data_IF_507540352736
#
_entry.id   IF_507540352736
#
_cell.length_a   1.000
_cell.length_b   1.000
_cell.length_c   1.000
_cell.angle_alpha   90.00
_cell.angle_beta   90.00
_cell.angle_gamma   90.00
#
_symmetry.space_group_name_H-M   'P 1'
#
loop_
_entity.id
_entity.type
_entity.pdbx_description
1 polymer ?
#
# COMPACT_ATOMS: atom_id res chain seq x y z
N UNK A 1 24.00 18.42 21.37
CA UNK A 1 22.85 19.36 21.12
C UNK A 1 21.97 18.73 20.01
N UNK A 2 21.87 19.00 18.94
CA UNK A 2 21.98 19.07 17.69
C UNK A 2 21.07 17.33 17.79
N UNK A 3 21.48 16.10 17.80
CA UNK A 3 21.42 15.20 18.33
C UNK A 3 19.36 14.45 19.70
N UNK A 4 20.03 15.52 20.13
CA UNK A 4 18.94 15.58 21.37
C UNK A 4 17.89 16.35 20.76
N UNK A 5 18.04 17.50 20.33
CA UNK A 5 16.97 18.34 19.60
C UNK A 5 16.11 17.25 18.76
N UNK A 6 16.41 16.61 17.32
CA UNK A 6 16.64 15.85 16.72
C UNK A 6 15.45 14.15 17.41
N UNK A 7 15.81 14.05 18.61
CA UNK A 7 15.27 12.95 19.50
C UNK A 7 13.71 13.35 19.90
N UNK A 8 13.93 14.34 20.26
CA UNK A 8 12.62 15.38 20.70
C UNK A 8 12.06 15.02 19.54
N UNK A 9 11.91 15.97 18.38
CA UNK A 9 11.24 15.92 17.22
C UNK A 9 11.00 15.11 17.20
N UNK A 10 11.36 13.92 16.58
CA UNK A 10 11.54 12.82 16.29
C UNK A 10 10.59 12.02 16.77
N UNK A 11 10.82 12.14 18.15
CA UNK A 11 9.64 11.60 19.10
C UNK A 11 8.27 12.26 19.31
N UNK A 12 8.26 13.06 19.18
CA UNK A 12 7.25 14.12 19.33
C UNK A 12 6.07 13.85 17.61
N UNK A 13 6.51 13.43 16.19
CA UNK A 13 5.98 13.41 15.65
C UNK A 13 5.60 12.05 15.62
N UNK A 14 6.26 11.03 15.94
CA UNK A 14 5.92 9.39 16.32
C UNK A 14 4.62 9.92 17.30
N UNK A 15 4.59 10.28 18.48
CA UNK A 15 3.67 10.65 19.24
C UNK A 15 2.49 11.07 19.05
N UNK A 16 2.56 12.36 18.01
CA UNK A 16 1.40 13.09 17.58
C UNK A 16 0.85 12.61 16.41
N UNK A 17 1.24 11.43 15.75
CA UNK A 17 0.40 10.37 15.08
C UNK A 17 -0.41 9.58 15.58
N UNK A 18 -0.66 9.32 16.62
CA UNK A 18 -1.36 8.04 17.46
C UNK A 18 -2.16 7.51 16.58
N UNK A 19 -3.06 7.80 15.54
CA UNK A 19 -4.08 7.47 14.34
C UNK A 19 -3.30 6.96 13.53
N UNK A 20 -2.11 6.78 13.21
CA UNK A 20 -1.32 6.64 12.02
C UNK A 20 0.40 6.35 12.35
N UNK A 21 0.56 5.52 13.68
CA UNK A 21 1.67 4.69 13.51
C UNK A 21 2.50 4.03 12.64
N UNK A 22 2.24 4.26 11.14
CA UNK A 22 3.31 3.40 10.26
C UNK A 22 4.54 3.18 10.90
N UNK A 23 4.53 1.92 10.04
CA UNK A 23 6.67 1.52 10.19
C UNK A 23 7.50 2.60 10.06
N UNK A 24 7.00 2.87 9.02
CA UNK A 24 7.91 4.23 8.50
C UNK A 24 8.07 5.81 9.99
N UNK A 25 7.68 5.67 10.09
CA UNK A 25 7.78 6.54 11.19
C UNK A 25 8.61 6.55 12.18
N UNK A 26 9.39 5.31 12.48
CA UNK A 26 10.57 4.52 13.30
C UNK A 26 11.31 4.85 12.87
N UNK A 27 11.53 5.46 11.46
CA UNK A 27 12.76 5.82 10.38
C UNK A 27 13.42 7.22 11.04
N UNK A 28 12.76 8.24 11.65
CA UNK A 28 13.12 9.39 11.98
C UNK A 28 14.34 8.73 13.84
N UNK A 29 13.93 7.76 13.88
CA UNK A 29 15.12 7.61 14.75
C UNK A 29 16.14 6.80 14.40
N UNK A 30 16.31 6.77 12.69
CA UNK A 30 17.59 5.63 12.18
C UNK A 30 18.97 6.78 12.11
N UNK A 31 18.37 8.27 12.26
CA UNK A 31 19.49 9.07 12.24
C UNK A 31 20.05 8.91 13.54
N UNK A 32 19.63 9.19 14.69
CA UNK A 32 20.29 9.35 16.12
C UNK A 32 21.03 8.02 15.94
N UNK A 33 20.04 6.78 15.84
CA UNK A 33 20.57 5.28 16.18
C UNK A 33 22.03 5.62 15.50
N UNK A 34 21.89 5.97 13.97
CA UNK A 34 23.29 5.79 12.62
C UNK A 34 24.36 6.60 13.30
N UNK A 35 24.21 7.38 13.91
CA UNK A 35 25.46 8.52 14.61
C UNK A 35 25.98 7.61 15.92
N UNK A 36 24.55 7.41 16.93
CA UNK A 36 25.23 6.60 18.03
C UNK A 36 25.97 5.22 17.51
N UNK A 37 25.43 4.52 16.29
CA UNK A 37 26.13 2.88 16.34
C UNK A 37 27.80 3.40 15.22
N UNK A 38 27.85 4.20 14.71
CA UNK A 38 29.12 4.83 14.23
C UNK A 38 30.36 5.47 15.09
N UNK A 39 29.65 5.98 15.89
CA UNK A 39 30.52 6.47 17.68
C UNK A 39 30.76 5.30 18.56
N UNK A 40 29.91 4.12 18.08
CA UNK A 40 29.79 3.08 19.00
C UNK A 40 30.86 1.69 18.30
N UNK A 41 30.87 1.97 17.02
CA UNK A 41 32.06 1.36 16.11
C UNK A 41 33.31 1.57 15.86
N UNK A 42 33.38 3.10 16.26
CA UNK A 42 35.07 3.65 16.64
C UNK A 42 35.57 3.19 17.78
N UNK A 43 35.09 3.34 18.58
CA UNK A 43 35.32 2.44 20.06
C UNK A 43 35.69 1.07 20.01
N UNK A 44 34.49 0.68 19.58
CA UNK A 44 34.71 -1.29 19.69
C UNK A 44 35.95 -1.23 19.01
N UNK A 45 35.92 -0.69 17.55
CA UNK A 45 37.16 -1.14 16.66
C UNK A 45 38.64 -0.88 17.16
N UNK A 46 38.89 0.16 17.80
CA UNK A 46 40.00 0.26 18.42
C UNK A 46 40.28 -0.91 20.02
N UNK A 47 39.00 -1.72 20.46
CA UNK A 47 39.02 -2.71 21.44
C UNK A 47 39.82 -3.51 20.30
N UNK A 48 39.04 -4.15 19.73
CA UNK A 48 39.26 -5.29 18.62
C UNK A 48 40.42 -4.91 18.20
N UNK A 49 41.06 -4.25 17.85
CA UNK A 49 42.75 -3.72 17.08
C UNK A 49 43.30 -4.66 18.24
N UNK A 50 43.53 -4.58 19.52
CA UNK A 50 44.27 -5.19 20.44
C UNK A 50 44.27 -6.68 20.75
N UNK A 51 43.16 -7.48 20.13
CA UNK A 51 43.11 -8.99 19.89
C UNK A 51 44.23 -9.51 19.38
N UNK A 52 44.60 -10.03 20.17
CA UNK A 52 45.55 -11.45 19.27
C UNK A 52 44.76 -12.00 18.22
N UNK A 53 43.55 -12.55 18.76
CA UNK A 53 42.68 -13.19 17.09
C UNK A 53 42.14 -12.38 16.72
N UNK A 54 41.72 -12.82 15.31
CA UNK A 54 40.27 -12.44 14.21
C UNK A 54 39.04 -12.67 15.07
N UNK A 55 38.76 -14.17 15.45
CA UNK A 55 37.93 -14.23 15.92
C UNK A 55 36.62 -14.09 16.16
N UNK A 56 37.07 -13.06 17.33
CA UNK A 56 36.20 -12.28 17.77
C UNK A 56 35.50 -11.09 17.43
N UNK A 57 36.56 -10.53 16.40
CA UNK A 57 35.61 -9.83 15.29
C UNK A 57 34.80 -10.04 14.39
N UNK A 58 35.01 -11.10 13.59
CA UNK A 58 34.55 -12.16 12.86
C UNK A 58 32.51 -12.06 13.52
N UNK A 59 32.52 -12.89 14.77
CA UNK A 59 31.81 -12.69 15.98
C UNK A 59 31.13 -11.86 15.56
N UNK A 60 31.38 -10.41 16.14
CA UNK A 60 31.03 -9.46 16.41
C UNK A 60 30.00 -8.97 14.86
N UNK A 61 31.02 -9.09 13.80
CA UNK A 61 30.63 -8.78 12.18
C UNK A 61 29.17 -9.32 12.30
N UNK A 62 29.44 -11.07 12.32
CA UNK A 62 27.96 -11.84 12.27
C UNK A 62 27.04 -11.38 13.14
N UNK A 63 27.28 -10.89 14.57
CA UNK A 63 26.13 -10.42 15.28
C UNK A 63 25.57 -9.18 15.08
N UNK A 64 26.34 -8.60 14.71
CA UNK A 64 25.33 -7.37 14.00
C UNK A 64 25.17 -7.34 12.72
N UNK A 65 24.96 -8.32 12.00
CA UNK A 65 24.09 -8.65 10.68
C UNK A 65 23.33 -9.54 10.88
N UNK A 66 22.80 -10.23 12.29
CA UNK A 66 21.77 -10.97 12.31
C UNK A 66 20.48 -10.77 12.20
N UNK A 67 19.94 -9.60 12.67
CA UNK A 67 18.58 -9.14 13.07
C UNK A 67 18.34 -9.04 10.84
N UNK A 68 19.08 -8.82 10.22
CA UNK A 68 18.77 -8.18 8.84
C UNK A 68 18.94 -9.42 8.48
N UNK A 69 19.54 -11.08 8.52
CA UNK A 69 19.83 -11.99 8.05
C UNK A 69 18.35 -12.51 7.84
N UNK A 70 17.17 -12.60 8.79
CA UNK A 70 15.88 -13.25 9.04
C UNK A 70 15.22 -12.47 8.03
N UNK A 71 15.39 -11.39 7.84
CA UNK A 71 14.41 -10.77 6.21
C UNK A 71 15.26 -11.25 4.83
N UNK A 72 16.60 -11.15 4.85
CA UNK A 72 16.82 -11.71 3.43
C UNK A 72 16.79 -12.94 3.55
N UNK A 73 16.86 -13.92 4.25
CA UNK A 73 16.76 -15.44 4.07
C UNK A 73 15.44 -15.76 3.87
N UNK A 74 14.47 -15.43 4.49
CA UNK A 74 12.65 -15.14 4.29
C UNK A 74 12.89 -14.84 2.82
N UNK A 75 13.12 -13.45 2.34
CA UNK A 75 12.94 -13.33 0.73
C UNK A 75 13.71 -14.49 -0.11
N UNK A 76 15.36 -14.43 0.07
CA UNK A 76 15.77 -15.12 -0.38
C UNK A 76 15.01 -16.68 -0.96
N UNK A 77 14.54 -17.52 0.27
CA UNK A 77 14.21 -18.75 0.15
C UNK A 77 12.76 -18.53 -0.88
N UNK A 78 11.36 -17.32 0.27
CA UNK A 78 10.83 -17.55 -0.68
C UNK A 78 11.12 -17.60 -2.46
N UNK A 79 11.92 -16.64 -2.80
CA UNK A 79 12.58 -16.29 -4.16
C UNK A 79 12.60 -17.57 -4.89
N UNK A 80 13.91 -18.49 -4.27
CA UNK A 80 13.64 -19.90 -4.68
C UNK A 80 13.06 -20.54 -4.65
N UNK A 81 12.02 -20.82 -4.20
CA UNK A 81 10.85 -21.50 -3.86
C UNK A 81 10.03 -20.81 -5.23
N UNK A 82 9.57 -19.98 -5.33
CA UNK A 82 8.85 -19.55 -6.01
C UNK A 82 9.86 -18.58 -7.72
N UNK A 83 10.44 -20.12 -7.85
CA UNK A 83 11.68 -20.19 -8.81
C UNK A 83 11.96 -19.21 -9.75
N UNK A 84 12.42 -17.72 -8.88
CA UNK A 84 13.08 -16.65 -9.17
C UNK A 84 12.10 -15.26 -9.60
N UNK A 85 10.61 -15.94 -9.65
CA UNK A 85 9.79 -15.24 -10.57
C UNK A 85 9.88 -14.45 -11.67
N UNK A 86 10.20 -15.68 -12.40
CA UNK A 86 10.76 -15.54 -13.76
C UNK A 86 9.73 -15.49 -14.89
N UNK A 87 8.17 -15.79 -14.42
CA UNK A 87 6.88 -16.03 -14.83
C UNK A 87 6.13 -15.14 -14.23
N UNK A 88 5.24 -14.69 -14.39
CA UNK A 88 3.54 -14.04 -13.79
C UNK A 88 3.23 -14.27 -12.75
N UNK A 89 2.98 -16.03 -13.25
CA UNK A 89 2.74 -16.53 -12.22
C UNK A 89 3.77 -16.94 -10.77
N UNK A 90 4.47 -17.30 -10.85
CA UNK A 90 5.46 -17.21 -9.43
C UNK A 90 5.83 -16.42 -9.51
N UNK A 91 5.81 -15.08 -10.04
CA UNK A 91 6.18 -13.55 -9.46
C UNK A 91 4.88 -13.09 -8.69
N UNK A 92 3.72 -13.58 -8.96
CA UNK A 92 2.63 -13.30 -8.00
C UNK A 92 2.55 -14.38 -7.00
N UNK A 93 2.96 -15.66 -6.83
CA UNK A 93 3.24 -16.44 -6.15
C UNK A 93 4.00 -15.84 -4.66
N UNK A 94 5.40 -15.24 -5.44
CA UNK A 94 6.23 -14.87 -4.54
C UNK A 94 5.75 -13.41 -3.91
N UNK A 95 4.99 -12.52 -4.38
CA UNK A 95 4.46 -11.38 -3.73
C UNK A 95 3.54 -11.42 -2.53
N UNK A 96 2.68 -13.06 -2.82
CA UNK A 96 1.40 -13.33 -2.37
C UNK A 96 2.23 -13.51 -0.81
N UNK A 97 3.36 -14.18 -0.41
CA UNK A 97 3.82 -14.42 0.51
C UNK A 97 3.98 -13.08 1.36
N UNK A 98 3.74 -11.78 1.18
CA UNK A 98 4.68 -10.66 1.24
C UNK A 98 3.33 -9.57 1.28
N UNK A 99 2.41 -9.60 0.39
CA UNK A 99 1.05 -9.03 -0.01
C UNK A 99 0.16 -9.97 0.07
N UNK A 100 -0.50 -10.73 1.61
CA UNK A 100 -1.49 -11.70 1.29
C UNK A 100 -3.16 -11.79 0.83
N UNK A 101 -3.24 -10.15 0.51
CA UNK A 101 -4.67 -9.41 -0.39
C UNK A 101 -4.26 -9.58 -2.07
N UNK A 102 -3.34 -9.36 -2.66
CA UNK A 102 -2.75 -10.17 -3.99
C UNK A 102 -3.42 -10.54 -4.74
N UNK A 103 -3.72 -11.85 -4.43
CA UNK A 103 -4.17 -13.07 -5.08
C UNK A 103 -5.78 -12.82 -5.45
N UNK A 104 -6.38 -12.65 -3.93
CA UNK A 104 -8.00 -12.08 -4.07
C UNK A 104 -8.10 -10.87 -5.35
N UNK A 105 -7.20 -10.08 -4.79
CA UNK A 105 -7.01 -8.55 -5.86
C UNK A 105 -6.83 -9.07 -7.28
N UNK A 106 -6.25 -9.92 -7.59
CA UNK A 106 -5.94 -10.30 -9.35
C UNK A 106 -7.28 -11.06 -9.53
N UNK A 107 -8.14 -12.00 -8.74
CA UNK A 107 -9.02 -12.49 -8.71
C UNK A 107 -9.95 -11.86 -9.10
N UNK A 108 -10.41 -10.44 -8.25
CA UNK A 108 -11.64 -9.45 -8.18
C UNK A 108 -10.88 -9.18 -10.08
N UNK A 109 -9.70 -8.22 -9.91
CA UNK A 109 -9.20 -7.62 -11.03
C UNK A 109 -9.83 -8.15 -12.79
N UNK A 110 -9.34 -9.77 -12.20
CA UNK A 110 -9.63 -10.50 -13.73
C UNK A 110 -10.91 -10.75 -14.27
N UNK A 111 -11.84 -10.12 -13.87
CA UNK A 111 -13.35 -10.38 -13.93
C UNK A 111 -13.68 -9.42 -15.53
N UNK A 112 -13.05 -7.97 -15.07
CA UNK A 112 -13.11 -6.66 -15.61
C UNK A 112 -12.42 -6.98 -16.86
N UNK A 113 -11.51 -8.10 -16.81
CA UNK A 113 -10.42 -8.07 -17.83
C UNK A 113 -10.65 -8.95 -19.00
N UNK A 114 -12.00 -9.77 -18.58
CA UNK A 114 -12.54 -10.78 -19.51
C UNK A 114 -13.05 -10.68 -20.61
N UNK A 115 -13.36 -10.41 -22.01
CA UNK A 115 -13.72 -10.37 -22.91
C UNK A 115 -15.31 -10.21 -22.63
N UNK A 116 -15.93 -9.33 -23.77
CA UNK A 116 -17.12 -8.70 -23.70
C UNK A 116 -17.68 -7.72 -22.00
N UNK A 117 -16.91 -7.57 -21.47
CA UNK A 117 -16.70 -6.12 -20.04
C UNK A 117 -16.38 -4.95 -21.17
N UNK A 118 -16.98 -4.20 -20.64
CA UNK A 118 -17.11 -2.05 -20.70
C UNK A 118 -15.67 -1.65 -21.00
N UNK A 119 -15.24 -1.71 -22.47
CA UNK A 119 -13.94 -0.70 -22.24
C UNK A 119 -13.75 0.68 -21.35
N UNK A 120 -13.15 1.16 -20.53
CA UNK A 120 -12.52 2.12 -20.49
C UNK A 120 -12.33 2.60 -19.14
N UNK A 121 -12.00 4.12 -18.47
CA UNK A 121 -10.89 3.76 -17.09
C UNK A 121 -12.36 3.68 -15.86
N UNK A 122 -11.59 3.24 -15.22
CA UNK A 122 -12.49 2.41 -14.07
C UNK A 122 -11.87 3.26 -12.86
N UNK A 123 -13.31 3.89 -11.48
CA UNK A 123 -12.50 4.26 -9.55
C UNK A 123 -12.74 3.17 -9.33
N UNK A 124 -11.58 2.84 -8.22
CA UNK A 124 -11.28 2.05 -7.54
C UNK A 124 -11.59 3.10 -6.22
N UNK A 125 -12.32 3.04 -4.96
CA UNK A 125 -12.36 3.19 -3.98
C UNK A 125 -11.58 2.11 -3.29
N UNK A 126 -10.57 1.90 -2.92
CA UNK A 126 -9.81 0.86 -1.96
C UNK A 126 -8.76 0.50 -3.01
N UNK A 127 -7.83 -0.96 -2.48
CA UNK A 127 -6.57 -0.69 -3.16
C UNK A 127 -5.77 -0.73 -4.43
N UNK A 128 -5.21 0.18 -4.99
CA UNK A 128 -4.89 0.57 -6.41
C UNK A 128 -4.75 -0.99 -6.80
N UNK A 129 -4.30 -1.81 -6.62
CA UNK A 129 -3.45 -3.00 -7.35
C UNK A 129 -4.77 -2.96 -7.96
N UNK A 130 -6.00 -3.17 -7.93
CA UNK A 130 -6.85 -3.45 -9.06
C UNK A 130 -6.29 -2.94 -10.20
N UNK A 131 -6.22 -1.68 -10.50
CA UNK A 131 -5.03 -1.20 -12.00
C UNK A 131 -4.74 -1.87 -12.25
N UNK A 132 -3.62 -2.10 -11.48
CA UNK A 132 -2.67 -3.07 -12.34
C UNK A 132 -3.21 -4.37 -12.63
N UNK A 133 -3.63 -5.08 -11.37
CA UNK A 133 -4.31 -6.57 -12.63
C UNK A 133 -5.42 -6.26 -13.41
N UNK A 134 -6.29 -5.37 -13.52
CA UNK A 134 -7.10 -5.45 -14.50
C UNK A 134 -6.74 -4.74 -16.24
N UNK A 135 -5.24 -4.73 -15.54
CA UNK A 135 -4.94 -3.18 -16.67
C UNK A 135 -5.52 -1.97 -17.05
N UNK A 136 -6.62 -1.86 -16.08
CA UNK A 136 -7.38 -0.44 -16.32
C UNK A 136 -6.60 0.93 -15.67
N UNK A 137 -6.50 1.65 -16.22
CA UNK A 137 -6.56 3.76 -15.60
C UNK A 137 -7.60 4.11 -14.88
N UNK A 138 -7.04 5.12 -14.20
CA UNK A 138 -7.99 5.66 -13.01
C UNK A 138 -8.97 6.89 -13.86
N UNK A 139 -10.21 7.09 -13.66
CA UNK A 139 -11.30 7.71 -14.17
C UNK A 139 -11.26 8.93 -13.76
N UNK A 140 -10.21 9.68 -12.61
CA UNK A 140 -10.35 10.65 -12.10
C UNK A 140 -9.19 11.25 -11.60
N UNK A 141 -8.74 12.40 -11.48
CA UNK A 141 -7.39 13.38 -11.43
C UNK A 141 -7.20 13.47 -10.12
N UNK A 142 -8.05 12.53 -9.57
CA UNK A 142 -7.61 12.65 -8.04
C UNK A 142 -7.35 11.31 -7.41
N UNK A 143 -5.54 11.47 -7.36
CA UNK A 143 -4.55 10.26 -6.63
C UNK A 143 -5.30 10.25 -5.45
N UNK A 144 -5.83 8.69 -5.07
CA UNK A 144 -6.27 8.57 -3.61
C UNK A 144 -6.87 7.31 -3.27
N UNK A 145 -6.16 6.41 -2.57
CA UNK A 145 -7.34 5.19 -2.50
C UNK A 145 -7.56 5.58 -0.57
N UNK A 146 -6.47 5.63 0.12
CA UNK A 146 -7.14 6.47 1.49
C UNK A 146 -8.14 7.37 1.65
N UNK A 147 -9.23 7.14 1.16
CA UNK A 147 -10.55 8.39 1.13
C UNK A 147 -10.73 8.56 2.94
N UNK A 148 -10.22 8.02 3.64
CA UNK A 148 -10.29 8.58 5.33
C UNK A 148 -9.66 10.11 5.34
N UNK A 149 -8.64 10.09 4.12
CA UNK A 149 -7.72 11.37 4.83
C UNK A 149 -8.46 12.51 3.70
N UNK A 150 -9.09 12.68 2.54
CA UNK A 150 -9.67 13.31 1.54
C UNK A 150 -10.12 14.58 2.46
N UNK A 151 -9.81 15.70 2.30
CA UNK A 151 -10.50 16.75 2.52
C UNK A 151 -12.32 17.01 2.27
N UNK A 152 -12.87 17.76 2.70
CA UNK A 152 -14.24 17.96 2.51
C UNK A 152 -14.31 18.24 0.43
N UNK A 153 -13.62 19.08 0.62
CA UNK A 153 -13.48 19.69 -1.13
C UNK A 153 -13.32 18.69 -1.77
N UNK A 154 -12.37 17.79 -1.77
CA UNK A 154 -11.97 16.63 -2.44
C UNK A 154 -13.02 15.65 -2.82
N UNK A 155 -13.63 15.80 -1.71
CA UNK A 155 -14.90 14.45 -2.06
C UNK A 155 -16.04 15.30 -2.59
N UNK A 156 -15.94 16.57 -2.27
CA UNK A 156 -17.19 16.81 -3.43
C UNK A 156 -16.63 17.49 -4.97
N UNK A 157 -14.99 17.76 -5.48
CA UNK A 157 -14.84 17.28 -6.42
C UNK A 157 -14.67 15.80 -6.49
N UNK A 158 -14.55 14.66 -6.69
CA UNK A 158 -14.37 13.33 -6.60
C UNK A 158 -16.06 12.79 -7.50
N UNK A 159 -17.31 13.39 -6.92
CA UNK A 159 -18.39 13.40 -7.18
C UNK A 159 -18.06 13.80 -8.99
N UNK A 160 -17.97 15.19 -8.91
CA UNK A 160 -17.78 16.00 -10.18
C UNK A 160 -17.22 15.26 -11.13
N UNK A 161 -16.08 14.77 -10.68
CA UNK A 161 -15.47 13.72 -11.44
C UNK A 161 -16.08 12.81 -12.00
N UNK A 162 -16.41 11.65 -11.21
CA UNK A 162 -16.97 10.39 -11.72
C UNK A 162 -18.29 11.08 -12.08
N UNK A 163 -19.10 12.05 -12.17
CA UNK A 163 -20.57 12.33 -12.91
C UNK A 163 -19.76 13.33 -14.48
N UNK A 164 -18.69 13.25 -14.44
CA UNK A 164 -17.87 13.93 -15.65
C UNK A 164 -17.68 12.81 -16.96
N UNK A 165 -16.70 12.16 -16.30
CA UNK A 165 -16.29 10.87 -16.75
C UNK A 165 -16.96 9.42 -16.94
N UNK A 166 -17.90 9.17 -15.60
CA UNK A 166 -18.79 8.38 -15.75
C UNK A 166 -18.26 6.86 -16.54
N UNK A 167 -16.76 6.55 -15.46
CA UNK A 167 -16.42 5.35 -15.50
C UNK A 167 -17.49 3.97 -15.65
N UNK A 168 -17.33 3.05 -17.00
CA UNK A 168 -18.13 1.86 -16.73
C UNK A 168 -17.95 1.23 -15.63
N UNK A 169 -17.07 0.96 -14.54
CA UNK A 169 -17.33 0.98 -13.04
C UNK A 169 -16.78 1.35 -12.39
N UNK A 170 -16.93 1.26 -10.84
CA UNK A 170 -16.46 1.47 -10.15
C UNK A 170 -16.80 0.47 -8.73
N UNK A 171 -15.26 0.24 -8.17
CA UNK A 171 -15.49 -0.80 -7.53
C UNK A 171 -14.96 0.31 -5.90
N UNK A 172 -15.90 -0.38 -4.84
CA UNK A 172 -15.84 -0.15 -3.60
C UNK A 172 -15.29 -1.00 -2.76
N UNK A 173 -14.23 -0.78 -1.60
CA UNK A 173 -13.54 -2.25 -0.86
C UNK A 173 -14.81 -1.80 0.43
N UNK A 174 -14.64 -2.77 1.27
CA UNK A 174 -15.49 -2.59 2.72
C UNK A 174 -14.63 -1.62 3.30
N UNK A 175 -13.65 -1.97 3.67
CA UNK A 175 -12.60 -0.92 4.34
C UNK A 175 -12.94 0.70 4.28
N UNK A 176 -13.22 0.93 2.69
CA UNK A 176 -13.64 2.21 2.86
C UNK A 176 -15.26 2.53 2.49
N UNK A 177 -15.82 1.56 2.91
CA UNK A 177 -17.28 1.77 2.89
C UNK A 177 -18.16 2.74 4.24
N UNK A 178 -16.89 1.46 5.48
CA UNK A 178 -17.51 1.93 6.69
C UNK A 178 -17.39 4.28 6.71
N UNK A 179 -16.19 4.64 6.16
CA UNK A 179 -15.73 5.43 6.11
C UNK A 179 -16.50 6.70 5.40
N UNK A 180 -16.99 6.14 4.07
CA UNK A 180 -17.68 6.80 3.10
C UNK A 180 -19.37 6.78 3.55
N UNK A 181 -19.58 5.63 4.63
CA UNK A 181 -21.24 6.08 5.32
C UNK A 181 -21.13 6.95 6.11
N UNK A 182 -20.04 6.80 6.98
CA UNK A 182 -19.68 8.34 7.95
C UNK A 182 -19.65 9.43 7.88
N UNK A 183 -18.33 9.34 6.67
CA UNK A 183 -18.11 10.64 6.43
C UNK A 183 -18.54 11.91 5.24
N UNK A 184 -19.12 10.69 4.38
CA UNK A 184 -19.66 11.21 3.21
C UNK A 184 -20.56 10.04 2.15
N UNK A 185 -21.24 10.23 3.03
CA UNK A 185 -22.70 9.61 2.40
C UNK A 185 -23.17 9.50 0.73
N UNK A 186 -23.42 11.15 0.78
CA UNK A 186 -23.64 11.75 -0.85
C UNK A 186 -22.53 10.86 -1.76
N UNK A 187 -21.69 10.65 -1.78
CA UNK A 187 -20.79 9.22 -2.81
C UNK A 187 -21.51 8.36 -2.63
N UNK A 188 -22.06 7.41 -1.57
CA UNK A 188 -22.89 6.31 -1.94
C UNK A 188 -24.41 6.48 -2.22
N UNK A 189 -24.74 8.08 -2.00
CA UNK A 189 -26.10 8.25 -2.67
C UNK A 189 -25.90 8.73 -4.29
N UNK A 190 -24.72 9.08 -4.56
CA UNK A 190 -24.62 9.48 -6.17
C UNK A 190 -24.37 8.19 -6.81
N UNK A 191 -23.65 7.00 -6.57
CA UNK A 191 -22.72 6.06 -6.93
C UNK A 191 -24.60 4.97 -7.03
N UNK A 192 -25.00 5.14 -5.72
CA UNK A 192 -26.63 4.07 -5.66
C UNK A 192 -27.21 4.90 -7.03
N UNK A 193 -27.47 5.75 -7.01
CA UNK A 193 -28.29 6.84 -8.38
C UNK A 193 -28.21 6.67 -9.44
N UNK A 194 -26.66 6.04 -9.58
CA UNK A 194 -26.29 5.98 -11.75
C UNK A 194 -25.88 5.02 -12.39
N UNK A 195 -25.21 4.18 -10.79
CA UNK A 195 -24.69 2.63 -10.76
C UNK A 195 -25.32 1.82 -10.15
N UNK A 196 -25.82 0.82 -10.66
CA UNK A 196 -26.31 -0.48 -10.36
C UNK A 196 -25.05 -1.98 -9.61
N UNK A 197 -25.57 -2.18 -8.54
CA UNK A 197 -24.55 -3.47 -8.33
C UNK A 197 -24.45 -4.58 -9.41
N UNK A 198 -23.20 -4.88 -9.97
CA UNK A 198 -22.66 -5.28 -10.86
C UNK A 198 -22.65 -7.06 -9.75
N UNK A 199 -21.74 -7.03 -9.12
CA UNK A 199 -21.09 -8.36 -8.27
C UNK A 199 -20.62 -7.31 -6.53
N UNK A 200 -20.81 -8.70 -5.80
CA UNK A 200 -20.20 -8.18 -4.57
C UNK A 200 -19.45 -9.93 -3.72
N UNK A 201 -18.86 -9.36 -3.26
CA UNK A 201 -18.00 -10.70 -2.39
C UNK A 201 -17.52 -10.14 -1.12
N UNK A 202 -16.22 -10.72 -0.82
CA UNK A 202 -15.53 -10.22 0.13
C UNK A 202 -14.92 -9.24 0.47
N UNK A 203 -14.41 -8.61 -0.83
CA UNK A 203 -13.46 -7.81 -0.89
C UNK A 203 -13.98 -6.23 -1.25
N UNK A 204 -15.32 -6.57 -1.62
CA UNK A 204 -16.10 -4.97 -1.82
C UNK A 204 -17.20 -5.44 -2.88
N UNK A 205 -17.76 -4.22 -3.57
CA UNK A 205 -18.78 -4.07 -4.33
C UNK A 205 -18.51 -3.40 -5.63
N UNK A 206 -18.44 -4.39 -6.77
CA UNK A 206 -18.70 -3.63 -8.25
C UNK A 206 -19.87 -2.99 -8.29
N UNK A 207 -20.10 -1.82 -8.97
CA UNK A 207 -21.33 -1.07 -9.57
C UNK A 207 -20.92 -0.68 -11.27
N UNK A 208 -21.77 -0.91 -11.74
CA UNK A 208 -21.67 -0.64 -13.45
C UNK A 208 -22.46 0.35 -13.53
N UNK A 209 -22.55 1.27 -14.18
CA UNK A 209 -23.35 2.37 -15.12
C UNK A 209 -24.14 1.63 -15.71
N UNK A 210 -25.75 2.43 -15.05
CA UNK A 210 -27.05 2.24 -15.32
C UNK A 210 -27.21 2.39 -17.06
N UNK A 211 -27.69 1.63 -17.68
CA UNK A 211 -28.30 1.64 -19.40
C UNK A 211 -29.08 3.03 -19.40
N UNK A 212 -29.58 3.72 -18.61
CA UNK A 212 -30.38 4.82 -19.14
C UNK A 212 -29.45 6.64 -18.97
N UNK A 213 -28.51 6.29 -19.38
CA UNK A 213 -27.50 7.90 -19.16
C UNK A 213 -26.61 7.57 -20.52
N UNK A 214 -26.71 6.83 -21.60
CA UNK A 214 -25.96 6.72 -22.74
C UNK A 214 -27.50 6.80 -24.08
N UNK A 215 -27.18 8.20 -24.37
CA UNK A 215 -27.57 8.67 -25.34
C UNK A 215 -28.74 8.04 -26.29
N UNK A 216 -29.93 7.73 -26.70
CA UNK A 216 -30.75 7.32 -28.05
C UNK A 216 -29.53 7.86 -28.80
N UNK A 217 -28.52 7.58 -29.73
CA UNK A 217 -28.88 7.68 -31.32
C UNK A 217 -30.11 7.69 -31.93
#
# INVERSE_FOLDING_TARGET
>A
MLLVVWCIFGLSVIFLQETALWEYHYLLLFVPLGILATKGLDILWESLKGLKSRIPTILLVFLLFLPFSSTFVKKSITLVNNNFALTEDTRLQYQAAFRPKYPSLRSEANFISQAGNIVGDIYVAGDPSIYYFSGRTQATILRGWALEYFLSEQWSALIKQLDSSKPPYIFIDYEPQAIIKDKFPNLLEFVEQKYQILRQNNNGIWYILKKDSAVRI
#
